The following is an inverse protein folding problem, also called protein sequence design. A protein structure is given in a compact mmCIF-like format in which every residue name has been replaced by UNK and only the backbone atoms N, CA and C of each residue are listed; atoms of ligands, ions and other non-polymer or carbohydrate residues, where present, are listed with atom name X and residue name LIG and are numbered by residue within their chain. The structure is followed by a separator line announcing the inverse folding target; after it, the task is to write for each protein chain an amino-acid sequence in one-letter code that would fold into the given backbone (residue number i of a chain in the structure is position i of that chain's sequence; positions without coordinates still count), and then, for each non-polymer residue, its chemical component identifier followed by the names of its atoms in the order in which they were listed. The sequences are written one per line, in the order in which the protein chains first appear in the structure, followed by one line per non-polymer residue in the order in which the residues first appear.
data_IF_611342222507
#
_entry.id   IF_611342222507
#
_cell.length_a   1.000
_cell.length_b   1.000
_cell.length_c   1.000
_cell.angle_alpha   90.00
_cell.angle_beta   90.00
_cell.angle_gamma   90.00
#
_symmetry.space_group_name_H-M   'P 1'
#
loop_
_entity.id
_entity.type
_entity.pdbx_description
1 polymer ?
#
# COMPACT_ATOMS: atom_id res chain seq x y z
N UNK A 1 12.86 8.05 -8.19
CA UNK A 1 11.84 7.52 -7.96
C UNK A 1 10.01 8.91 -8.18
N UNK A 2 10.06 10.36 -7.88
CA UNK A 2 9.18 11.00 -8.22
C UNK A 2 8.91 11.29 -9.04
N UNK A 3 10.04 11.89 -10.25
CA UNK A 3 9.99 12.34 -11.93
C UNK A 3 9.27 11.14 -12.62
N UNK A 4 9.60 9.71 -12.27
CA UNK A 4 9.14 8.69 -13.13
C UNK A 4 8.32 8.13 -12.61
N UNK A 5 7.56 8.12 -11.87
CA UNK A 5 6.48 7.46 -10.84
C UNK A 5 4.69 8.30 -10.51
N UNK A 6 5.73 9.64 -9.68
CA UNK A 6 4.87 10.45 -8.95
C UNK A 6 4.39 11.36 -9.52
N UNK A 7 4.51 11.98 -10.55
CA UNK A 7 5.05 13.31 -11.09
C UNK A 7 4.01 13.23 -12.58
N UNK A 8 2.92 14.24 -12.78
CA UNK A 8 2.17 14.45 -13.69
C UNK A 8 2.81 14.74 -15.19
N UNK A 9 2.83 13.94 -16.06
CA UNK A 9 3.66 14.23 -17.10
C UNK A 9 3.05 16.00 -17.76
N UNK A 10 1.66 16.22 -17.51
CA UNK A 10 0.98 17.02 -18.31
C UNK A 10 1.28 18.57 -17.83
N UNK A 11 1.01 18.15 -16.35
CA UNK A 11 0.20 19.28 -15.31
C UNK A 11 1.42 19.53 -14.52
N UNK A 12 2.81 19.19 -14.71
CA UNK A 12 4.17 19.75 -13.65
C UNK A 12 3.48 19.34 -12.31
N UNK A 13 2.60 18.54 -11.56
CA UNK A 13 2.61 18.39 -10.27
C UNK A 13 2.43 16.82 -9.86
N UNK A 14 2.74 16.93 -8.54
CA UNK A 14 2.81 15.08 -7.64
C UNK A 14 1.48 14.96 -7.63
N UNK A 15 1.14 13.49 -8.53
CA UNK A 15 0.15 12.74 -7.97
C UNK A 15 -0.46 12.83 -6.81
N UNK A 16 -0.44 13.10 -5.67
CA UNK A 16 -1.17 13.59 -4.71
C UNK A 16 -2.25 14.57 -4.79
N UNK A 17 -1.51 15.53 -5.86
CA UNK A 17 -2.24 16.94 -5.99
C UNK A 17 -4.00 16.60 -7.04
N UNK A 18 -3.38 15.58 -8.01
CA UNK A 18 -4.64 14.54 -8.68
C UNK A 18 -5.98 14.71 -7.76
N UNK A 19 -5.38 13.95 -6.48
CA UNK A 19 -5.99 13.13 -5.79
C UNK A 19 -6.78 14.57 -4.82
N UNK A 20 -6.25 15.42 -4.12
CA UNK A 20 -6.94 16.92 -3.85
C UNK A 20 -7.77 17.52 -4.74
N UNK A 21 -7.46 17.56 -6.32
CA UNK A 21 -8.52 18.08 -6.90
C UNK A 21 -9.72 16.91 -7.27
N UNK A 22 -9.49 15.50 -7.37
CA UNK A 22 -10.90 15.05 -7.09
C UNK A 22 -11.50 14.86 -6.19
N UNK A 23 -11.02 15.15 -5.13
CA UNK A 23 -11.59 15.37 -3.84
C UNK A 23 -12.57 16.45 -3.48
N UNK A 24 -11.86 17.69 -4.27
CA UNK A 24 -12.68 18.94 -4.33
C UNK A 24 -13.60 18.95 -5.31
N UNK A 25 -13.51 18.54 -6.44
CA UNK A 25 -14.59 18.17 -7.56
C UNK A 25 -15.61 17.34 -7.23
N UNK A 26 -15.68 16.99 -6.20
CA UNK A 26 -16.57 15.00 -5.85
C UNK A 26 -16.93 15.68 -4.57
N UNK A 27 -16.54 16.52 -3.60
CA UNK A 27 -16.59 16.96 -2.32
C UNK A 27 -16.51 16.09 -1.21
N UNK A 28 -15.45 15.65 -1.25
CA UNK A 28 -14.65 14.17 -0.67
C UNK A 28 -14.35 14.74 0.50
N UNK A 29 -15.02 14.66 1.63
CA UNK A 29 -14.21 15.23 2.91
C UNK A 29 -13.00 14.27 3.35
N UNK A 30 -12.09 15.55 4.27
CA UNK A 30 -11.04 14.54 4.85
C UNK A 30 -11.48 13.05 5.81
N UNK A 31 -12.79 13.33 6.28
CA UNK A 31 -13.11 12.48 7.19
C UNK A 31 -13.46 11.43 6.05
N UNK A 32 -14.39 11.59 5.46
CA UNK A 32 -14.28 10.49 4.64
C UNK A 32 -13.04 9.39 3.76
N UNK A 33 -12.20 10.01 3.70
CA UNK A 33 -10.85 9.67 2.58
C UNK A 33 -10.57 8.69 4.36
N UNK A 34 -9.93 9.51 5.29
CA UNK A 34 -9.76 9.24 6.76
C UNK A 34 -10.45 7.59 6.86
N UNK A 35 -11.75 7.62 7.28
CA UNK A 35 -12.77 6.48 7.08
C UNK A 35 -12.19 5.23 6.31
N UNK A 36 -12.03 5.59 5.14
CA UNK A 36 -12.03 4.65 3.97
C UNK A 36 -10.30 3.96 4.31
N UNK A 37 -9.41 4.73 4.66
CA UNK A 37 -8.45 4.21 4.97
C UNK A 37 -8.63 3.46 6.31
N UNK A 38 -9.21 3.70 7.08
CA UNK A 38 -9.27 2.88 8.34
C UNK A 38 -10.08 1.29 7.44
N UNK A 39 -11.10 1.39 6.88
CA UNK A 39 -11.79 0.44 6.49
C UNK A 39 -10.87 -0.44 5.91
N UNK A 40 -10.20 -0.04 4.70
CA UNK A 40 -9.68 -0.68 3.53
C UNK A 40 -8.42 -1.45 4.60
N UNK A 41 -7.56 -0.88 5.80
CA UNK A 41 -6.96 -1.81 6.31
C UNK A 41 -7.47 -2.75 7.65
N UNK A 42 -8.26 -2.62 7.84
CA UNK A 42 -9.41 -3.51 8.45
C UNK A 42 -9.90 -4.27 7.60
N UNK A 43 -10.01 -4.39 6.62
CA UNK A 43 -10.44 -5.58 5.32
C UNK A 43 -8.91 -5.62 5.22
N UNK A 44 -7.89 -5.48 5.18
CA UNK A 44 -6.69 -6.52 5.17
C UNK A 44 -6.41 -7.05 5.83
N UNK A 45 -6.51 -6.70 7.25
CA UNK A 45 -6.18 -7.15 8.33
C UNK A 45 -6.96 -8.94 8.41
N UNK A 46 -8.59 -8.64 8.10
CA UNK A 46 -9.23 -9.99 8.16
C UNK A 46 -8.65 -10.48 6.92
N UNK A 47 -8.41 -10.37 6.11
CA UNK A 47 -7.93 -11.05 4.59
C UNK A 47 -6.67 -11.94 4.88
N UNK A 48 -6.19 -11.64 5.47
CA UNK A 48 -4.45 -11.97 5.81
C UNK A 48 -4.67 -12.96 7.00
N UNK A 49 -5.94 -12.59 8.00
CA UNK A 49 -5.99 -13.53 9.06
C UNK A 49 -6.79 -14.72 8.93
N UNK A 50 -7.68 -14.65 7.48
CA UNK A 50 -8.33 -16.14 6.36
C UNK A 50 -7.59 -16.82 5.68
N UNK A 51 -5.98 -15.90 5.41
CA UNK A 51 -4.83 -16.71 4.45
C UNK A 51 -5.91 -16.78 3.00
N UNK A 52 -6.76 -15.46 3.03
CA UNK A 52 -7.51 -15.17 1.50
C UNK A 52 -6.68 -14.99 0.26
N UNK A 53 -5.19 -14.50 0.68
CA UNK A 53 -4.76 -14.64 -0.66
C UNK A 53 -3.14 -15.86 -0.95
N UNK A 54 -3.77 -16.72 0.03
CA UNK A 54 -2.43 -17.95 0.06
C UNK A 54 -2.38 -18.36 -1.19
N UNK A 55 -3.63 -18.43 -2.23
CA UNK A 55 -3.60 -19.23 -3.63
C UNK A 55 -2.81 -18.17 -4.75
N UNK A 56 -2.41 -16.44 -4.26
CA UNK A 56 -2.24 -15.82 -5.11
C UNK A 56 -0.45 -15.84 -5.19
N UNK A 57 -0.32 -15.35 -3.66
CA UNK A 57 0.92 -15.10 -3.32
C UNK A 57 1.88 -16.10 -3.41
N UNK A 58 3.16 -15.85 -4.39
CA UNK A 58 4.26 -16.80 -4.14
C UNK A 58 5.23 -16.51 -3.41
N UNK A 59 5.89 -17.16 -2.58
CA UNK A 59 7.13 -16.91 -1.95
C UNK A 59 8.20 -16.58 -2.33
N UNK A 60 8.97 -15.62 -1.61
CA UNK A 60 10.10 -15.32 -2.47
C UNK A 60 10.92 -14.99 -1.14
N UNK A 61 12.56 -15.96 -1.20
CA UNK A 61 13.53 -16.16 -0.58
C UNK A 61 14.50 -15.19 -0.98
N UNK A 62 14.61 -14.45 0.26
CA UNK A 62 15.28 -13.49 0.39
C UNK A 62 16.56 -13.70 1.06
N UNK A 63 18.14 -13.34 0.43
CA UNK A 63 19.34 -13.83 1.03
C UNK A 63 19.34 -13.17 2.02
N UNK A 64 19.62 -13.98 3.51
CA UNK A 64 20.45 -13.11 4.60
C UNK A 64 22.16 -12.82 4.31
N UNK A 65 22.43 -12.69 3.40
CA UNK A 65 23.97 -12.23 3.50
C UNK A 65 24.92 -13.54 3.48
N UNK A 66 26.45 -12.85 3.79
CA UNK A 66 27.41 -14.00 4.48
C UNK A 66 27.45 -14.40 5.75
N UNK A 67 27.05 -15.76 5.86
CA UNK A 67 26.94 -16.80 7.20
C UNK A 67 25.46 -16.43 8.01
N UNK A 68 24.90 -15.80 7.48
CA UNK A 68 23.12 -15.45 7.80
C UNK A 68 21.84 -16.41 6.78
N UNK A 69 21.07 -17.45 7.61
CA UNK A 69 20.39 -17.64 7.04
C UNK A 69 19.06 -16.70 6.17
N UNK A 70 18.39 -17.39 5.11
CA UNK A 70 17.66 -16.09 3.96
C UNK A 70 16.64 -16.30 4.74
N UNK A 71 15.40 -15.38 4.36
CA UNK A 71 14.23 -14.97 4.87
C UNK A 71 13.86 -15.30 3.72
N UNK A 72 12.22 -16.03 3.97
CA UNK A 72 10.98 -16.38 3.32
C UNK A 72 10.09 -14.83 3.78
N UNK A 73 9.59 -14.35 2.20
CA UNK A 73 9.02 -13.20 2.49
C UNK A 73 7.60 -14.15 1.61
N UNK A 74 6.35 -14.35 2.41
CA UNK A 74 5.21 -14.99 1.81
C UNK A 74 4.17 -14.25 2.25
N UNK A 75 4.51 -12.73 2.76
CA UNK A 75 3.09 -12.38 3.56
C UNK A 75 4.07 -10.85 3.18
N UNK A 76 2.63 -9.63 2.93
CA UNK A 76 2.52 -8.18 2.89
C UNK A 76 2.99 -7.95 4.05
N UNK A 77 4.13 -7.13 4.01
CA UNK A 77 4.55 -6.45 5.08
C UNK A 77 4.46 -5.38 5.92
N UNK A 78 3.55 -4.23 4.89
CA UNK A 78 3.21 -3.14 5.12
C UNK A 78 2.16 -2.91 6.84
N UNK A 79 1.19 -4.40 7.26
CA UNK A 79 0.92 -4.46 8.25
C UNK A 79 1.09 -4.15 9.75
N UNK A 80 2.71 -4.43 9.90
CA UNK A 80 3.02 -4.59 11.00
C UNK A 80 3.82 -3.16 11.40
N UNK A 81 3.89 -2.12 10.81
CA UNK A 81 4.16 -0.69 11.04
C UNK A 81 3.40 0.56 11.65
N UNK A 82 2.02 0.10 11.50
CA UNK A 82 0.51 0.84 12.36
C UNK A 82 0.34 0.40 13.36
N UNK A 83 1.68 0.32 14.28
CA UNK A 83 1.24 0.19 15.86
C UNK A 83 1.45 1.42 16.67
#
# INVERSE_FOLDING_TARGET
MLKDGLWDAYNDYAMGMCAELCADQHSITREEQDNYAIQSNERRIAARDCAAFSWEIVPVEVPGGRGKPSIIVDKDESLEKIS
#
